data_IF_732495365679
#
_entry.id   IF_732495365679
#
_cell.length_a   1.000
_cell.length_b   1.000
_cell.length_c   1.000
_cell.angle_alpha   90.00
_cell.angle_beta   90.00
_cell.angle_gamma   90.00
#
_symmetry.space_group_name_H-M   'P 1'
#
loop_
_entity.id
_entity.type
_entity.pdbx_description
1 polymer ?
#
# COMPACT_ATOMS: atom_id res chain seq x y z
N UNK A 1 15.25 1.45 -6.64
CA UNK A 1 14.07 2.84 -6.97
C UNK A 1 13.49 3.35 -5.27
N UNK A 2 14.53 3.89 -4.49
CA UNK A 2 13.96 4.86 -2.97
C UNK A 2 12.83 6.07 -3.21
N UNK A 3 13.10 6.40 -4.80
CA UNK A 3 12.15 7.80 -4.25
C UNK A 3 10.82 7.90 -4.58
N UNK A 4 9.37 6.59 -3.79
CA UNK A 4 8.61 7.15 -3.49
C UNK A 4 7.81 6.84 -1.96
N UNK A 5 7.41 7.13 -1.53
CA UNK A 5 7.16 7.06 -0.10
C UNK A 5 6.70 5.74 0.24
N UNK A 6 5.41 4.97 -1.08
CA UNK A 6 5.54 3.51 -0.67
C UNK A 6 6.23 2.89 -0.80
N UNK A 7 7.50 2.87 -1.44
CA UNK A 7 8.76 1.80 -1.46
C UNK A 7 9.24 2.12 0.32
N UNK A 8 9.62 3.11 0.29
CA UNK A 8 9.62 3.42 1.95
C UNK A 8 9.05 2.73 2.75
N UNK A 9 7.84 3.04 3.09
CA UNK A 9 7.16 2.16 3.94
C UNK A 9 7.13 0.73 3.74
N UNK A 10 7.22 0.24 2.89
CA UNK A 10 6.94 -1.42 2.51
C UNK A 10 8.71 -1.46 3.04
N UNK A 11 9.58 -1.02 2.52
CA UNK A 11 11.06 -1.60 3.58
C UNK A 11 10.78 -1.22 4.85
N UNK A 12 10.83 -0.58 6.04
CA UNK A 12 10.56 0.20 7.11
C UNK A 12 9.54 -0.95 7.67
N UNK A 13 8.35 -1.40 6.77
CA UNK A 13 7.04 -2.03 7.80
C UNK A 13 8.18 -3.94 7.58
N UNK A 14 8.94 -4.28 6.50
CA UNK A 14 9.87 -5.47 6.36
C UNK A 14 10.66 -5.43 7.34
N UNK A 15 11.31 -4.60 7.40
CA UNK A 15 12.52 -4.20 8.29
C UNK A 15 11.89 -4.60 10.20
N UNK A 16 10.57 -3.71 10.25
CA UNK A 16 9.87 -4.30 11.43
C UNK A 16 9.14 -5.33 11.63
N UNK A 17 8.96 -5.90 10.85
CA UNK A 17 8.51 -7.34 10.96
C UNK A 17 9.70 -8.01 11.34
N UNK A 18 11.00 -7.87 10.60
CA UNK A 18 12.73 -8.95 10.91
C UNK A 18 13.09 -8.86 12.30
N UNK A 19 12.82 -7.12 12.69
CA UNK A 19 12.84 -6.90 14.16
C UNK A 19 12.34 -7.74 15.21
N UNK A 20 11.25 -8.22 14.56
CA UNK A 20 10.15 -9.18 15.70
C UNK A 20 10.52 -10.40 15.47
N UNK A 21 11.43 -10.59 14.66
CA UNK A 21 12.27 -11.89 14.51
C UNK A 21 11.30 -12.67 13.46
N UNK A 22 10.82 -12.12 12.75
CA UNK A 22 10.27 -12.79 10.93
C UNK A 22 11.10 -12.94 10.28
N UNK A 23 11.39 -14.11 9.63
CA UNK A 23 11.97 -14.31 8.11
C UNK A 23 11.35 -13.93 7.31
N UNK A 24 11.63 -12.42 6.72
CA UNK A 24 10.79 -11.55 5.80
C UNK A 24 11.33 -11.50 4.39
N UNK A 25 10.82 -12.21 3.42
CA UNK A 25 11.22 -12.00 1.73
C UNK A 25 9.90 -11.06 1.39
N UNK A 26 10.31 -10.19 0.52
CA UNK A 26 9.80 -9.55 -0.40
C UNK A 26 9.75 -9.60 -1.97
N UNK A 27 8.51 -9.86 -2.16
CA UNK A 27 7.98 -10.36 -3.74
C UNK A 27 7.68 -9.49 -4.66
N UNK A 28 8.50 -8.49 -5.78
CA UNK A 28 7.70 -7.15 -6.08
C UNK A 28 7.87 -7.80 -7.52
N UNK A 29 7.90 -6.70 -8.60
CA UNK A 29 7.41 -6.63 -9.73
C UNK A 29 8.38 -5.29 -10.18
N UNK A 30 9.54 -5.62 -11.24
CA UNK A 30 10.62 -4.86 -11.61
C UNK A 30 10.30 -4.40 -13.22
N UNK A 31 10.44 -3.90 -13.62
CA UNK A 31 10.64 -3.23 -15.52
C UNK A 31 12.25 -2.74 -15.61
N UNK A 32 12.88 -3.68 -16.07
CA UNK A 32 14.21 -3.33 -16.33
C UNK A 32 14.11 -1.88 -17.86
N UNK A 33 15.47 -1.45 -17.43
CA UNK A 33 15.60 -0.33 -18.27
C UNK A 33 15.58 -0.74 -20.17
N UNK A 34 15.79 -2.25 -20.42
CA UNK A 34 15.49 -2.69 -21.63
C UNK A 34 14.02 -3.19 -22.20
N UNK A 35 13.10 -2.52 -20.92
CA UNK A 35 11.70 -3.23 -20.83
C UNK A 35 11.35 -4.24 -20.76
N UNK A 36 12.40 -5.17 -20.08
CA UNK A 36 12.29 -6.80 -19.23
C UNK A 36 11.51 -6.13 -18.15
N UNK A 37 10.53 -7.76 -17.71
CA UNK A 37 9.79 -7.80 -16.73
C UNK A 37 9.97 -8.74 -16.15
N UNK A 38 9.88 -8.57 -14.65
CA UNK A 38 10.29 -9.71 -14.05
C UNK A 38 9.77 -9.68 -12.73
N UNK A 39 9.48 -11.00 -11.78
CA UNK A 39 8.94 -11.29 -10.84
C UNK A 39 10.50 -10.92 -9.59
N UNK A 40 10.27 -10.52 -8.71
CA UNK A 40 11.56 -10.36 -8.22
C UNK A 40 11.61 -11.04 -6.56
N UNK A 41 12.43 -11.49 -6.20
CA UNK A 41 12.21 -12.32 -4.58
C UNK A 41 13.73 -11.32 -4.01
N UNK A 42 13.30 -10.66 -3.08
CA UNK A 42 14.72 -9.46 -2.48
C UNK A 42 15.25 -8.88 -3.79
N UNK A 43 16.21 -9.10 -4.21
CA UNK A 43 17.34 -8.76 -4.94
C UNK A 43 17.36 -9.75 -6.06
N UNK A 44 16.92 -11.26 -6.07
CA UNK A 44 16.60 -12.14 -6.65
C UNK A 44 15.66 -12.24 -7.95
N UNK A 45 16.20 -12.72 -9.20
CA UNK A 45 14.72 -13.12 -10.45
C UNK A 45 14.55 -13.97 -10.04
N UNK A 46 12.85 -14.15 -9.23
CA UNK A 46 12.43 -15.38 -9.29
C UNK A 46 11.62 -15.95 -10.97
N UNK A 47 11.24 -15.32 -11.34
CA UNK A 47 11.02 -15.42 -12.86
C UNK A 47 10.97 -13.84 -14.17
N UNK A 48 11.69 -14.33 -15.31
CA UNK A 48 11.32 -13.67 -16.36
C UNK A 48 10.08 -13.97 -17.21
N UNK A 49 9.42 -12.61 -17.21
CA UNK A 49 8.21 -12.55 -17.98
C UNK A 49 8.61 -12.15 -19.61
N UNK A 50 9.53 -11.76 -20.08
CA UNK A 50 10.12 -11.59 -21.03
C UNK A 50 9.85 -9.70 -21.17
N UNK A 51 9.56 -9.69 -22.47
CA UNK A 51 9.33 -8.00 -22.68
C UNK A 51 7.44 -7.64 -23.29
N UNK A 52 7.80 -6.43 -23.71
CA UNK A 52 5.97 -6.19 -24.10
C UNK A 52 4.85 -6.46 -23.82
N UNK A 53 3.75 -6.48 -24.24
CA UNK A 53 2.12 -7.21 -24.44
C UNK A 53 2.46 -8.62 -23.81
N UNK A 54 2.80 -9.33 -23.97
CA UNK A 54 2.88 -10.81 -23.28
C UNK A 54 3.39 -10.74 -22.38
N UNK A 55 4.55 -10.13 -21.93
CA UNK A 55 4.33 -10.15 -20.30
C UNK A 55 3.74 -8.81 -19.25
N UNK A 56 3.08 -8.16 -19.86
CA UNK A 56 2.39 -7.41 -19.11
C UNK A 56 0.97 -8.26 -19.01
N UNK A 57 0.97 -9.35 -19.54
CA UNK A 57 -0.44 -10.47 -19.61
C UNK A 57 0.07 -10.84 -18.91
N UNK A 58 1.03 -11.94 -19.11
CA UNK A 58 2.13 -13.03 -18.20
C UNK A 58 1.87 -12.70 -16.28
N UNK A 59 2.45 -11.06 -16.27
CA UNK A 59 2.39 -10.61 -14.98
C UNK A 59 1.03 -10.55 -14.20
N UNK A 60 -0.26 -10.52 -15.08
CA UNK A 60 -1.70 -10.68 -14.45
C UNK A 60 -2.42 -12.32 -14.32
N UNK A 61 -1.81 -12.99 -15.18
CA UNK A 61 -2.20 -14.21 -14.97
C UNK A 61 -1.21 -15.58 -14.90
N UNK A 62 -0.52 -15.42 -14.58
CA UNK A 62 0.57 -16.23 -13.83
C UNK A 62 1.12 -15.95 -12.58
N UNK A 63 0.38 -16.53 -11.45
CA UNK A 63 1.19 -16.36 -9.98
C UNK A 63 2.06 -18.01 -10.12
N UNK A 64 2.29 -18.69 -10.73
CA UNK A 64 2.72 -20.07 -10.67
C UNK A 64 4.53 -20.08 -9.88
N UNK A 65 5.01 -19.37 -10.46
CA UNK A 65 6.68 -19.20 -9.61
C UNK A 65 6.69 -18.43 -8.40
N UNK A 66 5.54 -17.43 -7.88
CA UNK A 66 5.45 -17.51 -6.60
C UNK A 66 4.94 -18.38 -5.89
N UNK A 67 4.13 -19.31 -6.59
CA UNK A 67 3.23 -20.36 -5.44
C UNK A 67 4.40 -21.31 -5.56
N UNK A 68 5.13 -21.78 -6.88
CA UNK A 68 6.45 -22.93 -6.14
C UNK A 68 7.28 -21.99 -5.45
N UNK A 69 7.21 -20.93 -5.48
CA UNK A 69 8.70 -20.49 -4.52
C UNK A 69 7.88 -20.75 -2.66
N UNK A 70 6.98 -19.88 -3.02
CA UNK A 70 5.98 -19.85 -1.57
C UNK A 70 6.33 -21.71 -1.18
N UNK A 71 5.79 -22.63 -1.87
CA UNK A 71 6.04 -24.34 -1.21
C UNK A 71 7.36 -24.41 -0.91
N UNK A 72 8.36 -24.08 -1.79
CA UNK A 72 9.60 -24.60 -1.73
C UNK A 72 10.14 -24.13 -0.52
N UNK A 73 10.50 -22.27 0.09
CA UNK A 73 10.73 -22.13 0.90
C UNK A 73 9.83 -22.49 2.30
N UNK A 74 9.08 -23.11 2.32
CA UNK A 74 7.94 -23.32 2.90
C UNK A 74 7.40 -21.89 3.66
N UNK A 75 7.33 -21.00 3.09
CA UNK A 75 5.99 -19.71 4.27
C UNK A 75 5.12 -19.82 4.23
N UNK A 76 4.68 -19.49 5.65
CA UNK A 76 3.88 -19.51 6.30
C UNK A 76 3.14 -18.60 6.23
N UNK A 77 3.45 -16.92 5.93
CA UNK A 77 2.11 -16.30 5.73
C UNK A 77 2.54 -15.51 4.54
N UNK A 78 1.70 -15.26 3.96
CA UNK A 78 1.50 -13.65 2.91
C UNK A 78 0.76 -12.67 2.96
N UNK A 79 1.87 -11.75 2.98
CA UNK A 79 1.21 -10.59 2.86
C UNK A 79 1.26 -9.76 2.03
N UNK A 80 -0.25 -9.65 0.99
CA UNK A 80 -0.25 -8.85 0.19
C UNK A 80 -0.91 -7.59 0.28
N UNK A 81 0.16 -6.78 -0.21
CA UNK A 81 -0.16 -5.35 -0.13
C UNK A 81 -0.82 -4.47 -1.69
N UNK A 82 -1.70 -4.75 -2.26
CA UNK A 82 -2.98 -4.48 -2.73
C UNK A 82 -3.94 -3.42 -2.52
N UNK A 83 -4.16 -2.59 -3.32
CA UNK A 83 -6.02 -2.45 -3.67
C UNK A 83 -6.78 -2.74 -4.53
N UNK A 84 -7.68 -2.92 -4.90
CA UNK A 84 -8.60 -2.85 -6.55
C UNK A 84 -8.06 -4.03 -7.50
N UNK A 85 -7.16 -5.36 -6.99
CA UNK A 85 -6.50 -5.93 -8.12
C UNK A 85 -7.71 -7.72 -7.39
N UNK A 86 -8.97 -7.76 -7.36
CA UNK A 86 -9.66 -8.48 -7.38
C UNK A 86 -10.28 -8.96 -8.82
N UNK A 87 -9.96 -10.10 -9.10
CA UNK A 87 -10.05 -10.83 -10.65
C UNK A 87 -9.86 -12.27 -10.30
N UNK A 88 -10.56 -13.43 -11.27
CA UNK A 88 -10.57 -14.91 -11.14
C UNK A 88 -9.17 -15.94 -11.31
N UNK A 89 -7.82 -14.47 -11.54
CA UNK A 89 -6.68 -14.83 -11.52
C UNK A 89 -6.18 -15.41 -10.12
N UNK A 90 -6.07 -13.46 -9.43
CA UNK A 90 -5.69 -13.23 -7.78
C UNK A 90 -6.50 -14.20 -6.85
N UNK A 91 -8.38 -14.50 -7.72
CA UNK A 91 -9.34 -15.40 -6.57
C UNK A 91 -8.27 -17.04 -6.69
N UNK A 92 -7.66 -17.32 -8.03
CA UNK A 92 -7.02 -18.55 -8.12
C UNK A 92 -6.05 -18.70 -6.97
N UNK A 93 -5.09 -17.38 -7.17
CA UNK A 93 -4.00 -17.59 -6.37
C UNK A 93 -3.96 -17.55 -5.25
N UNK A 94 -4.74 -16.52 -4.22
CA UNK A 94 -5.05 -16.55 -2.55
C UNK A 94 -5.92 -18.26 -2.41
N UNK A 95 -6.39 -18.60 -3.69
CA UNK A 95 -7.41 -19.98 -3.00
C UNK A 95 -5.98 -21.16 -2.81
N UNK A 96 -4.68 -21.08 -4.24
CA UNK A 96 -4.29 -22.16 -4.11
C UNK A 96 -3.07 -21.93 -2.94
N UNK A 97 -2.75 -20.62 -2.43
CA UNK A 97 -2.25 -20.26 -0.99
C UNK A 97 -2.38 -21.15 0.21
N UNK A 98 -4.16 -20.96 0.25
CA UNK A 98 -4.58 -21.77 1.06
C UNK A 98 -4.35 -22.77 1.58
N UNK A 99 -4.63 -23.67 0.11
CA UNK A 99 -4.70 -25.00 -0.06
C UNK A 99 -3.17 -25.24 0.32
N UNK A 100 -2.37 -24.77 -0.19
CA UNK A 100 -0.72 -24.91 0.55
C UNK A 100 -0.86 -24.60 2.65
N UNK A 101 -1.97 -24.35 3.20
CA UNK A 101 -1.45 -24.10 4.87
C UNK A 101 -1.27 -22.56 4.64
N UNK A 102 -1.25 -21.52 4.09
CA UNK A 102 -0.16 -20.31 3.85
C UNK A 102 -1.58 -19.25 4.71
N UNK A 103 -1.38 -18.70 5.67
CA UNK A 103 -2.12 -17.32 6.20
C UNK A 103 -2.13 -16.62 5.02
N UNK A 104 -3.23 -15.98 4.84
CA UNK A 104 -3.10 -14.44 3.79
C UNK A 104 -3.69 -13.99 4.21
N UNK A 105 -2.70 -12.45 4.53
CA UNK A 105 -3.14 -11.10 5.00
C UNK A 105 -3.08 -10.09 3.98
N UNK A 106 -4.41 -8.99 3.77
CA UNK A 106 -4.45 -8.25 2.58
C UNK A 106 -4.31 -7.06 3.27
N UNK A 107 -3.43 -6.25 2.94
CA UNK A 107 -3.21 -4.65 3.30
C UNK A 107 -4.30 -3.91 2.69
N UNK A 108 -5.77 -2.71 2.68
CA UNK A 108 -6.27 -2.26 2.45
C UNK A 108 -5.80 -0.65 3.03
N UNK A 109 -4.71 0.25 2.10
CA UNK A 109 -4.29 1.34 3.00
C UNK A 109 -5.51 2.57 2.73
N UNK A 110 -6.10 2.59 2.40
CA UNK A 110 -6.77 3.06 2.09
C UNK A 110 -8.91 2.29 2.40
N UNK A 111 -9.57 2.79 2.88
CA UNK A 111 -11.00 2.07 2.75
C UNK A 111 -11.98 3.45 3.32
N UNK A 112 -12.82 3.63 2.24
CA UNK A 112 -13.42 3.04 1.40
C UNK A 112 -12.76 3.50 -0.11
N UNK A 113 -11.92 2.47 -0.77
CA UNK A 113 -11.52 3.39 -2.19
C UNK A 113 -12.15 3.45 -3.08
N UNK A 114 -13.49 3.50 -3.17
CA UNK A 114 -14.22 3.59 -4.36
C UNK A 114 -13.73 5.25 -5.15
N UNK A 115 -13.62 5.83 -4.51
CA UNK A 115 -13.42 6.98 -5.01
C UNK A 115 -12.36 7.63 -5.35
N UNK A 116 -11.59 6.79 -5.18
CA UNK A 116 -9.76 7.43 -5.92
C UNK A 116 -9.25 6.87 -7.27
N UNK A 117 -10.71 6.57 -8.11
CA UNK A 117 -10.41 6.12 -9.49
C UNK A 117 -10.97 7.36 -10.52
N UNK A 118 -10.56 8.39 -11.07
CA UNK A 118 -10.72 8.71 -12.07
C UNK A 118 -10.70 8.61 -13.57
N UNK A 119 -9.70 7.76 -13.94
CA UNK A 119 -9.13 7.47 -15.60
C UNK A 119 -9.92 6.16 -16.03
N UNK A 120 -10.28 6.16 -16.94
CA UNK A 120 -11.58 5.53 -17.55
C UNK A 120 -10.79 3.99 -17.33
N UNK A 121 -9.34 3.87 -17.47
CA UNK A 121 -8.64 2.22 -17.42
C UNK A 121 -8.87 2.03 -15.69
N UNK A 122 -8.85 2.60 -14.89
CA UNK A 122 -9.07 2.44 -13.46
C UNK A 122 -10.43 2.01 -13.00
N UNK A 123 -11.49 2.89 -13.61
CA UNK A 123 -12.46 2.58 -13.66
C UNK A 123 -12.98 1.09 -13.52
N UNK A 124 -12.62 0.37 -15.47
CA UNK A 124 -12.84 -0.89 -15.57
C UNK A 124 -12.24 -1.80 -14.11
N UNK A 125 -10.87 -1.32 -13.72
CA UNK A 125 -10.09 -1.82 -12.82
C UNK A 125 -11.18 -2.37 -11.71
N UNK A 126 -11.75 -1.23 -11.19
CA UNK A 126 -12.50 -0.90 -10.07
C UNK A 126 -13.71 -1.85 -10.54
N UNK A 127 -14.56 -1.77 -11.59
CA UNK A 127 -15.94 -2.14 -11.73
C UNK A 127 -15.60 -4.13 -11.63
N UNK A 128 -14.50 -4.44 -12.08
CA UNK A 128 -13.75 -6.08 -12.06
C UNK A 128 -13.53 -6.15 -10.84
N UNK A 129 -13.03 -5.25 -9.78
CA UNK A 129 -12.76 -5.49 -8.56
C UNK A 129 -13.71 -5.92 -7.72
N UNK A 130 -14.78 -4.64 -7.78
CA UNK A 130 -16.10 -4.69 -6.95
C UNK A 130 -16.78 -6.48 -7.25
N UNK A 131 -17.02 -6.36 -7.88
CA UNK A 131 -17.57 -7.86 -8.92
C UNK A 131 -17.04 -9.35 -8.23
N UNK A 132 -15.66 -8.99 -7.96
CA UNK A 132 -14.86 -10.20 -7.27
C UNK A 132 -14.09 -10.14 -6.33
N UNK A 133 -14.08 -8.71 -5.48
CA UNK A 133 -13.28 -8.36 -4.07
C UNK A 133 -14.15 -9.50 -3.03
N UNK A 134 -15.45 -9.74 -3.05
CA UNK A 134 -16.34 -10.47 -2.37
C UNK A 134 -15.50 -12.08 -2.16
N UNK A 135 -15.55 -12.35 -3.26
CA UNK A 135 -14.85 -13.63 -3.60
C UNK A 135 -13.42 -14.05 -3.42
N UNK A 136 -12.62 -13.05 -4.04
CA UNK A 136 -11.04 -13.01 -3.43
C UNK A 136 -11.05 -12.96 -1.66
N UNK A 137 -12.04 -11.93 -1.28
CA UNK A 137 -11.71 -12.17 0.30
C UNK A 137 -11.95 -13.49 1.32
N UNK A 138 -12.89 -14.21 0.34
CA UNK A 138 -13.23 -15.99 1.26
C UNK A 138 -11.81 -16.11 1.36
N UNK A 139 -10.52 -16.35 0.57
CA UNK A 139 -9.67 -17.18 0.80
C UNK A 139 -8.68 -16.17 1.91
N UNK A 140 -8.90 -14.83 1.98
CA UNK A 140 -8.09 -13.70 3.29
C UNK A 140 -8.27 -14.63 4.80
N UNK A 141 -7.43 -14.02 5.25
CA UNK A 141 -7.28 -14.58 6.89
C UNK A 141 -8.07 -13.14 7.34
N UNK A 142 -7.28 -12.00 7.11
CA UNK A 142 -7.09 -10.71 8.15
C UNK A 142 -7.20 -9.88 6.83
N UNK A 143 -8.00 -8.60 6.90
CA UNK A 143 -7.71 -7.35 5.79
C UNK A 143 -6.58 -6.35 6.99
N UNK A 144 -5.67 -5.91 6.88
CA UNK A 144 -5.11 -5.26 7.27
C UNK A 144 -5.31 -3.60 6.91
N UNK A 145 -5.42 -2.66 7.72
CA UNK A 145 -5.82 -1.49 7.04
C UNK A 145 -5.47 -0.72 8.38
N UNK A 146 -5.84 1.34 7.89
CA UNK A 146 -6.12 2.10 8.68
C UNK A 146 -6.74 2.73 9.24
N UNK A 147 -8.53 2.44 8.51
CA UNK A 147 -9.87 2.56 9.06
C UNK A 147 -10.00 2.09 10.72
N UNK A 148 -11.27 2.29 10.87
CA UNK A 148 -11.63 1.58 12.59
C UNK A 148 -12.71 0.75 11.94
N UNK A 149 -12.77 0.37 10.82
CA UNK A 149 -14.36 -1.03 10.65
C UNK A 149 -13.45 -2.30 11.43
N UNK A 150 -14.48 -3.10 11.48
CA UNK A 150 -13.63 -4.35 12.16
C UNK A 150 -13.95 -5.11 11.53
N UNK A 151 -14.72 -4.97 10.06
CA UNK A 151 -14.83 -6.58 9.37
C UNK A 151 -15.03 -5.11 7.96
N UNK A 152 -14.24 -6.07 7.04
CA UNK A 152 -13.98 -5.29 5.37
C UNK A 152 -14.50 -6.80 4.31
N UNK A 153 -15.42 -6.51 3.50
CA UNK A 153 -15.36 -7.71 2.72
C UNK A 153 -16.03 -8.85 3.44
N UNK A 154 -16.27 -8.97 4.64
CA UNK A 154 -16.18 -9.79 5.49
C UNK A 154 -15.72 -10.68 6.19
N UNK A 155 -14.31 -10.12 5.85
CA UNK A 155 -13.41 -10.54 6.67
C UNK A 155 -12.71 -9.53 7.85
N UNK A 156 -12.54 -10.08 9.26
CA UNK A 156 -11.75 -9.58 10.45
C UNK A 156 -10.46 -8.45 10.19
N UNK A 157 -10.70 -7.21 10.77
CA UNK A 157 -9.47 -6.17 10.37
C UNK A 157 -8.41 -6.73 11.16
N UNK A 158 -7.53 -6.03 10.59
CA UNK A 158 -5.92 -5.34 12.01
C UNK A 158 -5.88 -4.06 11.77
N UNK A 159 -6.43 -3.45 12.57
CA UNK A 159 -6.15 -2.35 12.30
C UNK A 159 -4.87 -1.67 12.66
N UNK A 160 -3.92 -0.74 11.84
CA UNK A 160 -3.03 -0.33 12.18
C UNK A 160 -2.33 1.34 11.91
N UNK A 161 -1.54 1.72 12.16
CA UNK A 161 -1.29 3.28 11.85
C UNK A 161 0.04 3.33 11.29
N UNK A 162 0.05 4.74 10.86
CA UNK A 162 1.87 4.80 10.14
C UNK A 162 2.50 4.93 11.53
N UNK A 163 3.86 4.83 11.40
CA UNK A 163 5.04 4.51 12.18
C UNK A 163 5.93 5.50 11.26
N UNK A 164 6.77 5.76 12.41
CA UNK A 164 7.85 6.46 12.28
C UNK A 164 8.94 5.78 12.78
N UNK A 165 10.45 5.98 12.24
CA UNK A 165 11.48 5.15 12.74
C UNK A 165 12.55 6.71 13.33
N UNK A 166 12.04 6.70 14.69
CA UNK A 166 12.52 7.69 15.64
C UNK A 166 14.52 7.57 15.68
N UNK A 167 14.66 6.53 15.64
CA UNK A 167 16.21 6.27 15.36
C UNK A 167 16.49 6.72 13.91
N UNK A 168 15.98 7.16 12.95
CA UNK A 168 16.32 7.75 11.88
C UNK A 168 15.50 9.40 11.80
N UNK A 169 14.69 9.38 12.17
CA UNK A 169 14.18 10.62 12.38
C UNK A 169 14.28 11.22 13.93
N UNK A 170 15.03 11.88 14.03
CA UNK A 170 14.83 12.85 15.30
C UNK A 170 13.85 13.84 15.97
N UNK A 171 13.50 13.33 16.99
CA UNK A 171 12.32 14.48 17.08
C UNK A 171 12.68 15.95 17.49
N UNK A 172 12.45 16.50 16.99
CA UNK A 172 12.40 18.25 17.45
C UNK A 172 12.24 18.57 18.55
N UNK A 173 13.57 19.25 19.23
CA UNK A 173 13.03 19.95 20.52
C UNK A 173 12.01 20.94 20.06
N UNK A 174 11.40 21.09 22.07
CA UNK A 174 10.26 21.89 21.96
C UNK A 174 10.81 23.15 21.70
N UNK A 175 10.48 24.35 20.49
CA UNK A 175 11.05 25.54 20.64
C UNK A 175 9.63 26.07 21.82
N UNK A 176 10.31 27.05 23.23
CA UNK A 176 9.81 28.01 24.10
C UNK A 176 10.24 29.23 23.30
N UNK A 177 9.15 29.78 22.57
CA UNK A 177 9.41 31.01 22.13
C UNK A 177 7.68 32.27 22.09
N UNK A 178 7.88 32.76 22.50
CA UNK A 178 6.52 34.25 22.48
C UNK A 178 6.24 34.67 21.42
N UNK A 179 6.82 34.19 20.10
CA UNK A 179 6.40 34.35 18.84
C UNK A 179 5.65 34.25 18.30
N UNK A 180 4.50 35.37 18.16
CA UNK A 180 3.27 35.51 17.34
C UNK A 180 3.56 35.22 15.58
N UNK A 181 4.04 34.48 15.46
CA UNK A 181 4.31 34.24 13.99
C UNK A 181 4.63 32.66 14.00
N UNK A 182 3.65 32.15 13.28
CA UNK A 182 3.33 30.23 12.57
C UNK A 182 3.70 30.13 10.95
N UNK A 183 4.76 29.59 11.01
CA UNK A 183 5.37 28.81 9.74
C UNK A 183 4.84 27.48 9.36
N UNK A 184 3.99 27.25 8.54
CA UNK A 184 3.17 26.00 7.94
C UNK A 184 3.64 25.85 6.66
N UNK A 185 4.06 24.38 6.46
CA UNK A 185 5.15 23.77 5.29
C UNK A 185 3.91 22.69 5.28
N UNK A 186 3.63 22.69 3.61
CA UNK A 186 2.84 21.64 3.22
C UNK A 186 3.67 20.75 2.37
N UNK A 187 3.68 19.68 2.50
CA UNK A 187 4.37 18.62 1.59
C UNK A 187 3.94 17.42 1.17
N UNK A 188 3.55 17.88 -0.59
CA UNK A 188 2.33 16.62 -1.05
C UNK A 188 2.53 16.72 -2.50
N UNK A 189 2.47 15.69 -3.29
CA UNK A 189 1.67 15.79 -4.71
C UNK A 189 0.28 16.29 -4.38
N UNK A 190 -0.25 17.74 -5.41
CA UNK A 190 -1.44 18.55 -4.83
C UNK A 190 -2.39 17.97 -5.61
N UNK A 191 -2.95 17.06 -4.56
CA UNK A 191 -4.67 16.17 -4.76
C UNK A 191 -5.78 17.20 -4.24
N UNK A 192 -6.92 16.66 -4.56
CA UNK A 192 -8.41 17.26 -3.75
C UNK A 192 -8.44 16.55 -2.06
N UNK A 193 -7.57 15.90 -2.13
CA UNK A 193 -8.26 14.75 -1.07
C UNK A 193 -7.19 15.42 0.33
N UNK A 194 -5.58 16.41 0.39
CA UNK A 194 -5.08 16.72 0.55
C UNK A 194 -5.56 17.94 1.95
N UNK A 195 -6.50 18.36 1.17
CA UNK A 195 -7.10 19.50 1.73
C UNK A 195 -6.81 20.84 1.54
N UNK A 196 -5.84 20.92 0.95
CA UNK A 196 -4.97 22.75 1.17
C UNK A 196 -6.23 23.62 0.63
N UNK A 197 -7.04 23.39 -0.01
CA UNK A 197 -8.01 24.10 -0.45
C UNK A 197 -9.67 24.73 0.86
N UNK A 198 -9.36 23.77 1.60
CA UNK A 198 -10.15 24.10 3.13
C UNK A 198 -9.29 24.97 4.15
N UNK A 199 -8.07 24.49 3.98
CA UNK A 199 -6.95 24.97 4.63
C UNK A 199 -6.89 26.73 4.02
N UNK A 200 -6.68 26.92 3.34
CA UNK A 200 -6.63 28.18 2.52
C UNK A 200 -8.38 29.16 2.63
N UNK A 201 -9.01 28.22 2.91
CA UNK A 201 -10.20 28.81 3.31
C UNK A 201 -10.47 29.32 4.81
N UNK A 202 -9.97 28.18 5.52
CA UNK A 202 -9.63 28.63 7.20
C UNK A 202 -8.62 29.47 7.29
N UNK A 203 -7.69 30.13 6.93
CA UNK A 203 -6.52 30.90 6.88
C UNK A 203 -7.61 32.00 6.00
N UNK A 204 -8.23 32.03 5.69
CA UNK A 204 -8.90 33.08 4.89
C UNK A 204 -9.89 33.70 5.90
N UNK A 205 -10.95 32.99 6.82
CA UNK A 205 -11.88 33.16 8.02
C UNK A 205 -10.80 33.64 8.92
N UNK A 206 -10.12 33.44 9.30
CA UNK A 206 -8.98 33.35 10.17
C UNK A 206 -8.68 35.12 10.42
N UNK A 207 -7.91 35.38 8.99
CA UNK A 207 -7.52 37.00 8.55
C UNK A 207 -8.64 37.85 9.23
N UNK A 208 -10.33 36.80 8.35
CA UNK A 208 -10.92 38.15 8.84
C UNK A 208 -11.23 38.62 10.55
N UNK A 209 -11.02 37.46 11.34
CA UNK A 209 -11.39 37.65 12.41
C UNK A 209 -10.19 37.92 13.35
N UNK A 210 -9.68 38.79 13.15
CA UNK A 210 -8.88 39.53 14.17
C UNK A 210 -7.69 38.73 14.74
N UNK A 211 -6.81 38.41 13.71
CA UNK A 211 -5.68 37.09 14.08
C UNK A 211 -5.01 37.33 15.33
N UNK A 212 -4.41 36.63 16.23
CA UNK A 212 -3.91 36.71 16.87
C UNK A 212 -2.23 36.18 16.47
N UNK A 213 -2.04 35.25 15.55
CA UNK A 213 -0.90 34.58 14.97
C UNK A 213 -1.08 35.35 13.51
N UNK A 214 0.81 35.46 12.83
CA UNK A 214 1.00 35.71 11.56
C UNK A 214 1.15 34.38 11.45
N UNK A 215 0.60 33.97 10.05
CA UNK A 215 0.79 32.45 9.78
C UNK A 215 1.76 32.52 8.30
N UNK A 216 2.40 31.76 7.87
CA UNK A 216 3.35 32.00 6.92
C UNK A 216 2.78 30.64 5.88
#
# INVERSE_FOLDING_TARGET
>A
QEYNGISKKIRYQTDALRQCGADVRTCHYEVGNDGSRKWMIDEDVLADLGKGIPAKIKKRLSFAPILQYVRREGIQCVYIRSYHNANPFTIHFVRMLKKQGVRVLLEIPTYPYDHEYSSGMEKVQLYTDKLFRHAFCRYVDFIVTFSSDDRIFGRPTIRISNGIDFARIPLRSPRHGTSKELHLIGVAEIHFWHGFDRLLKGLGAYYGNNPEYKVY
#
